data_IF_093258296441
#
_entry.id   IF_093258296441
#
_cell.length_a   1.000
_cell.length_b   1.000
_cell.length_c   1.000
_cell.angle_alpha   90.00
_cell.angle_beta   90.00
_cell.angle_gamma   90.00
#
_symmetry.space_group_name_H-M   'P 1'
#
loop_
_entity.id
_entity.type
_entity.pdbx_description
1 polymer ?
#
# COMPACT_ATOMS: atom_id res chain seq x y z
N UNK A 1 -3.51 5.27 -15.20
CA UNK A 1 -4.15 5.61 -14.33
C UNK A 1 -5.08 4.33 -13.47
N UNK A 2 -5.68 4.20 -12.69
CA UNK A 2 -6.47 3.51 -12.19
C UNK A 2 -7.83 4.24 -13.06
N UNK A 3 -9.29 3.61 -13.62
CA UNK A 3 -10.27 4.25 -13.85
C UNK A 3 -11.66 3.98 -12.80
N UNK A 4 -12.22 4.15 -12.51
CA UNK A 4 -13.64 3.70 -11.81
C UNK A 4 -14.56 3.12 -13.05
N UNK A 5 -15.46 2.31 -12.42
CA UNK A 5 -16.49 1.45 -12.59
C UNK A 5 -17.45 2.71 -13.17
N UNK A 6 -18.44 2.40 -13.82
CA UNK A 6 -19.92 3.48 -13.53
C UNK A 6 -20.26 3.18 -12.47
N UNK A 7 -19.86 2.53 -11.04
CA UNK A 7 -20.43 2.77 -9.57
C UNK A 7 -19.82 3.56 -8.98
N UNK A 8 -18.20 3.53 -9.33
CA UNK A 8 -17.27 4.33 -8.67
C UNK A 8 -16.19 3.63 -7.81
N UNK A 9 -16.15 2.15 -8.28
CA UNK A 9 -15.27 1.52 -8.01
C UNK A 9 -13.93 1.10 -8.82
N UNK A 10 -13.09 1.00 -8.00
CA UNK A 10 -11.41 1.26 -8.61
C UNK A 10 -10.80 -0.39 -8.50
N UNK A 11 -10.64 -0.92 -9.39
CA UNK A 11 -10.18 -1.89 -9.12
C UNK A 11 -8.07 -2.03 -9.13
N UNK A 12 -8.11 -1.64 -7.93
CA UNK A 12 -6.35 -1.42 -7.65
C UNK A 12 -5.57 -2.49 -7.47
N UNK A 13 -5.77 -3.58 -8.38
CA UNK A 13 -4.73 -4.67 -8.09
C UNK A 13 -3.09 -4.33 -7.65
N UNK A 14 -2.78 -3.01 -8.65
CA UNK A 14 -1.43 -2.42 -7.95
C UNK A 14 -0.80 -2.42 -6.56
N UNK A 15 -1.62 -1.82 -6.25
CA UNK A 15 -1.54 -1.31 -4.68
C UNK A 15 -1.61 -3.07 -3.97
N UNK A 16 -2.61 -3.39 -3.75
CA UNK A 16 -3.02 -4.99 -3.46
C UNK A 16 -1.71 -5.77 -3.74
N UNK A 17 -0.84 -5.70 -5.15
CA UNK A 17 -0.06 -6.64 -5.17
C UNK A 17 1.46 -6.14 -4.29
N UNK A 18 1.70 -4.74 -4.61
CA UNK A 18 2.88 -4.24 -3.81
C UNK A 18 2.55 -4.05 -2.07
N UNK A 19 1.48 -4.20 -1.78
CA UNK A 19 1.16 -4.54 -0.16
C UNK A 19 1.29 -6.11 0.23
N UNK A 20 1.05 -6.95 -0.52
CA UNK A 20 0.97 -8.50 -0.84
C UNK A 20 2.78 -8.51 -0.49
N UNK A 21 3.29 -7.79 -1.61
CA UNK A 21 4.70 -8.13 -1.59
C UNK A 21 6.12 -7.94 -0.29
N UNK A 22 5.07 -6.33 -0.14
CA UNK A 22 6.22 -6.44 1.61
C UNK A 22 5.53 -6.68 2.90
N UNK A 23 4.59 -7.94 2.64
CA UNK A 23 4.04 -8.16 4.13
C UNK A 23 4.68 -9.58 4.31
N UNK A 24 4.95 -10.06 2.67
CA UNK A 24 5.66 -11.39 2.53
C UNK A 24 7.29 -11.23 3.12
N UNK A 25 7.73 -10.03 2.49
CA UNK A 25 9.20 -9.19 3.33
C UNK A 25 9.20 -9.19 4.48
N UNK A 26 8.13 -8.95 5.30
CA UNK A 26 7.77 -8.53 6.63
C UNK A 26 7.75 -9.79 7.73
N UNK A 27 6.94 -10.69 6.77
CA UNK A 27 7.16 -12.47 7.42
C UNK A 27 8.58 -12.64 7.19
N UNK A 28 9.40 -12.99 5.89
CA UNK A 28 10.59 -13.25 6.04
C UNK A 28 11.75 -12.72 6.92
N UNK A 29 11.69 -11.20 7.28
CA UNK A 29 12.41 -10.49 8.42
C UNK A 29 12.24 -11.07 9.62
N UNK A 30 11.01 -11.48 10.11
CA UNK A 30 10.64 -12.53 11.12
C UNK A 30 10.91 -13.42 11.54
N UNK A 31 10.77 -14.43 10.25
CA UNK A 31 10.93 -15.86 10.87
C UNK A 31 12.91 -16.40 10.38
N UNK A 32 13.07 -15.27 9.14
CA UNK A 32 14.54 -16.34 8.44
C UNK A 32 15.47 -14.94 9.04
N UNK A 33 15.28 -13.94 9.82
CA UNK A 33 16.32 -12.78 9.83
C UNK A 33 16.32 -12.52 11.76
N UNK A 34 15.05 -13.28 12.09
CA UNK A 34 14.80 -13.13 14.11
C UNK A 34 14.32 -11.62 14.29
N UNK A 35 14.09 -10.34 13.62
CA UNK A 35 13.28 -9.29 13.30
C UNK A 35 12.28 -9.27 14.40
N UNK A 36 12.83 -8.51 15.52
CA UNK A 36 11.46 -8.18 16.52
C UNK A 36 11.03 -6.85 16.12
N UNK A 37 9.60 -7.17 14.55
CA UNK A 37 8.70 -6.67 14.03
C UNK A 37 7.76 -5.92 15.06
N UNK A 38 7.45 -5.04 15.73
CA UNK A 38 6.41 -4.01 16.06
C UNK A 38 5.42 -3.89 15.38
N UNK A 39 5.08 -3.77 14.16
CA UNK A 39 3.92 -3.14 13.38
C UNK A 39 4.47 -2.46 12.07
N UNK A 40 3.35 -2.64 11.39
CA UNK A 40 3.83 -1.68 10.13
C UNK A 40 2.33 -1.25 9.85
N UNK A 41 2.75 0.37 9.53
CA UNK A 41 2.38 1.35 9.04
C UNK A 41 1.82 2.05 8.12
N UNK A 42 0.71 1.38 6.77
CA UNK A 42 1.15 1.83 5.24
C UNK A 42 0.55 3.24 5.54
N UNK A 43 1.48 4.00 4.46
CA UNK A 43 0.96 5.63 3.69
C UNK A 43 -0.43 5.58 3.35
N UNK A 44 -1.28 6.14 3.73
CA UNK A 44 -2.93 6.64 3.61
C UNK A 44 -3.60 5.82 3.85
N UNK A 45 -4.46 6.02 4.63
CA UNK A 45 -5.31 4.92 5.03
C UNK A 45 -6.95 5.96 3.97
N UNK A 46 -6.69 6.32 4.02
CA UNK A 46 -7.36 7.58 2.88
C UNK A 46 -6.28 8.33 1.70
N UNK A 47 -7.02 8.24 0.44
CA UNK A 47 -6.86 9.38 -0.63
C UNK A 47 -6.00 10.50 0.02
N UNK A 48 -5.13 10.89 0.57
CA UNK A 48 -4.38 11.89 0.95
C UNK A 48 -3.92 12.76 -0.58
N UNK A 49 -4.07 14.26 -0.03
CA UNK A 49 -3.34 15.03 -1.63
C UNK A 49 -2.11 14.92 -1.40
N UNK A 50 -0.67 14.24 -1.97
CA UNK A 50 0.21 14.53 -2.10
C UNK A 50 0.62 15.63 -2.21
N UNK A 51 1.75 15.70 -0.75
CA UNK A 51 2.95 17.11 -0.76
C UNK A 51 3.84 17.06 -2.24
N UNK A 52 4.42 15.84 -2.48
CA UNK A 52 4.82 16.07 -3.48
C UNK A 52 5.31 16.08 -4.91
N UNK A 53 3.57 15.58 -5.13
CA UNK A 53 3.36 15.44 -6.60
C UNK A 53 1.74 15.98 -6.77
N UNK A 54 1.65 17.22 -5.69
CA UNK A 54 0.32 18.56 -6.16
C UNK A 54 -0.80 17.56 -6.97
N UNK A 55 -1.53 16.87 -6.18
CA UNK A 55 -2.69 16.33 -6.68
C UNK A 55 -3.43 17.71 -6.83
N UNK A 56 -3.42 18.57 -6.12
CA UNK A 56 -4.06 19.83 -5.89
C UNK A 56 -4.11 20.32 -7.68
N UNK A 57 -4.45 19.86 -8.36
CA UNK A 57 -5.18 20.59 -9.77
C UNK A 57 -6.84 20.39 -9.93
#
# INVERSE_FOLDING_TARGET
MDTPDENGYVADNYRITYLEAHIKAMRDAIYQDGVDLLGYTTWGCIDPVSAGTGENE
#
